data_IF_705873486274
#
_entry.id   IF_705873486274
#
_cell.length_a   1.000
_cell.length_b   1.000
_cell.length_c   1.000
_cell.angle_alpha   90.00
_cell.angle_beta   90.00
_cell.angle_gamma   90.00
#
_symmetry.space_group_name_H-M   'P 1'
#
loop_
_entity.id
_entity.type
_entity.pdbx_description
1 polymer ?
#
# COMPACT_ATOMS: atom_id res chain seq x y z
N UNK A 1 1.59 0.81 -5.09
CA UNK A 1 2.13 -0.16 -6.31
C UNK A 1 0.67 -1.26 -6.79
N UNK A 2 -0.07 -0.92 -5.65
CA UNK A 2 -1.67 -2.11 -6.21
C UNK A 2 -2.46 -1.16 -7.68
N UNK A 3 -3.21 -2.16 -8.22
CA UNK A 3 -3.68 -1.57 -9.30
C UNK A 3 -4.91 -0.60 -9.02
N UNK A 4 -5.69 -0.73 -7.64
CA UNK A 4 -6.58 0.02 -6.89
C UNK A 4 -5.99 1.56 -6.55
N UNK A 5 -5.07 1.50 -6.40
CA UNK A 5 -4.18 2.93 -5.83
C UNK A 5 -3.92 3.95 -7.13
N UNK A 6 -3.28 5.21 -6.70
CA UNK A 6 -2.81 6.24 -7.78
C UNK A 6 -2.05 5.51 -9.15
N UNK A 7 -0.91 4.86 -8.51
CA UNK A 7 -0.09 4.26 -9.60
C UNK A 7 -0.17 2.79 -9.36
N UNK A 8 0.37 1.74 -10.39
CA UNK A 8 0.66 0.11 -9.77
C UNK A 8 1.96 -0.04 -10.96
N UNK A 9 2.36 -1.18 -10.06
CA UNK A 9 3.33 -2.20 -10.94
C UNK A 9 3.13 -3.79 -10.40
N UNK A 10 1.48 -4.15 -10.55
CA UNK A 10 1.05 -5.72 -10.31
C UNK A 10 0.41 -5.14 -9.02
N UNK A 11 1.58 -5.90 -8.30
CA UNK A 11 1.34 -5.94 -7.12
C UNK A 11 3.13 -4.84 -6.44
N UNK A 12 3.00 -4.15 -5.23
CA UNK A 12 4.44 -4.05 -4.84
C UNK A 12 4.01 -2.75 -3.69
N UNK A 13 5.47 -2.31 -2.90
CA UNK A 13 5.29 -1.44 -2.23
C UNK A 13 6.88 -0.61 -2.30
N UNK A 14 6.73 0.55 -1.77
CA UNK A 14 8.19 1.77 -1.29
C UNK A 14 8.52 1.34 -0.14
N UNK A 15 9.82 1.85 0.93
CA UNK A 15 10.27 1.91 1.82
C UNK A 15 11.30 2.72 1.60
N UNK A 16 11.65 3.59 1.96
CA UNK A 16 13.05 4.71 2.12
C UNK A 16 12.98 5.43 3.07
N UNK A 17 14.38 5.45 3.43
CA UNK A 17 15.13 6.25 3.81
C UNK A 17 16.27 7.04 3.88
N UNK A 18 16.80 8.07 4.30
CA UNK A 18 17.97 8.26 4.15
C UNK A 18 18.84 7.98 5.20
N UNK A 19 18.98 7.01 6.23
CA UNK A 19 19.86 6.80 7.26
C UNK A 19 20.48 5.27 6.31
N UNK A 20 21.64 5.49 6.57
CA UNK A 20 21.92 4.23 5.22
C UNK A 20 22.50 2.95 6.13
N UNK A 21 22.24 2.67 7.62
CA UNK A 21 22.18 1.80 8.23
C UNK A 21 20.58 0.96 8.12
N UNK A 22 19.86 2.38 8.07
CA UNK A 22 18.29 1.68 8.34
C UNK A 22 18.08 0.75 6.93
N UNK A 23 18.74 1.69 5.74
CA UNK A 23 18.70 0.81 4.49
C UNK A 23 19.19 -0.55 4.73
N UNK A 24 19.97 -1.13 5.18
CA UNK A 24 21.12 -2.18 5.20
C UNK A 24 20.02 -3.02 5.90
N UNK A 25 19.01 -2.76 6.72
CA UNK A 25 18.25 -3.50 7.44
C UNK A 25 17.15 -3.74 6.62
N UNK A 26 16.64 -2.57 6.52
CA UNK A 26 15.74 -2.66 5.17
C UNK A 26 15.71 -3.90 3.92
N UNK A 27 16.91 -3.68 2.88
CA UNK A 27 17.31 -4.34 2.25
C UNK A 27 17.58 -6.01 2.90
N UNK A 28 17.83 -6.16 3.83
CA UNK A 28 18.02 -7.71 4.47
C UNK A 28 16.75 -8.21 4.61
N UNK A 29 15.75 -7.55 5.35
CA UNK A 29 14.72 -8.23 5.71
C UNK A 29 13.62 -8.04 4.18
N UNK A 30 13.88 -7.67 3.35
CA UNK A 30 13.55 -7.98 1.96
C UNK A 30 14.12 -9.10 1.30
N UNK A 31 15.37 -9.19 1.73
CA UNK A 31 15.65 -10.62 1.00
C UNK A 31 16.76 -11.38 1.98
N UNK A 32 15.17 -12.25 2.84
CA UNK A 32 14.99 -13.36 3.63
C UNK A 32 16.01 -13.03 4.74
N UNK A 33 16.15 -11.73 5.02
CA UNK A 33 17.07 -11.91 6.54
C UNK A 33 18.52 -11.78 6.11
N UNK A 34 19.12 -11.97 5.06
CA UNK A 34 20.16 -12.22 4.59
C UNK A 34 21.23 -11.03 5.10
N UNK A 35 22.35 -11.81 5.88
CA UNK A 35 23.64 -10.29 6.26
C UNK A 35 24.39 -9.82 5.25
N UNK A 36 24.33 -10.37 4.03
CA UNK A 36 25.23 -9.78 3.05
C UNK A 36 24.48 -8.66 2.39
N UNK A 37 24.98 -7.53 2.35
CA UNK A 37 24.77 -6.01 1.38
C UNK A 37 25.59 -5.89 0.52
N UNK A 38 26.02 -7.23 -0.38
CA UNK A 38 26.83 -6.74 -1.74
C UNK A 38 25.81 -6.47 -2.80
N UNK A 39 25.39 -5.42 -3.55
CA UNK A 39 24.71 -5.34 -4.66
C UNK A 39 24.52 -6.78 -5.27
N UNK A 40 23.12 -6.34 -6.00
CA UNK A 40 22.85 -7.32 -6.82
C UNK A 40 23.34 -7.73 -8.21
N UNK A 41 23.96 -9.17 -8.40
CA UNK A 41 24.91 -9.13 -9.90
C UNK A 41 26.23 -9.03 -8.93
N UNK A 42 26.88 -8.37 -7.80
CA UNK A 42 28.13 -8.14 -7.67
C UNK A 42 28.57 -9.19 -6.02
N UNK A 43 29.66 -9.79 -6.28
CA UNK A 43 30.12 -10.39 -4.96
C UNK A 43 31.07 -9.94 -4.66
N UNK A 44 31.48 -10.04 -3.07
CA UNK A 44 32.45 -10.05 -2.11
C UNK A 44 33.07 -8.12 -2.83
N UNK A 45 31.76 -7.50 -2.53
CA UNK A 45 32.52 -6.17 -2.57
C UNK A 45 32.72 -5.39 -1.14
N UNK A 46 32.75 -6.29 0.07
CA UNK A 46 33.20 -6.03 1.62
C UNK A 46 34.71 -6.63 1.74
N UNK A 47 35.43 -6.77 0.57
CA UNK A 47 36.63 -7.60 0.52
C UNK A 47 36.42 -8.45 1.33
N UNK A 48 35.51 -9.70 2.20
CA UNK A 48 35.63 -10.31 3.41
C UNK A 48 34.43 -11.19 3.48
N UNK A 49 34.26 -12.00 2.19
CA UNK A 49 33.46 -12.87 1.88
C UNK A 49 33.68 -13.85 3.30
N UNK A 50 34.72 -14.47 3.17
CA UNK A 50 35.05 -14.96 3.85
C UNK A 50 36.12 -15.03 5.13
N UNK A 51 35.64 -13.78 5.85
CA UNK A 51 36.31 -13.63 6.43
C UNK A 51 35.73 -13.09 8.17
N UNK A 52 34.26 -13.70 7.91
CA UNK A 52 33.66 -13.31 9.12
C UNK A 52 33.48 -14.92 9.77
N UNK A 53 32.78 -14.81 11.47
CA UNK A 53 32.53 -15.29 12.49
C UNK A 53 31.42 -15.21 12.88
N UNK A 54 30.16 -15.05 12.54
CA UNK A 54 28.64 -15.40 12.84
C UNK A 54 28.41 -16.41 13.30
N UNK A 55 27.15 -16.14 14.51
CA UNK A 55 26.82 -17.00 15.59
C UNK A 55 27.82 -18.46 15.76
N UNK A 56 27.28 -19.34 15.41
CA UNK A 56 27.94 -20.53 15.51
C UNK A 56 28.54 -21.65 14.56
N UNK A 57 28.67 -20.41 13.36
CA UNK A 57 29.19 -20.81 12.24
C UNK A 57 30.31 -20.99 11.97
N UNK A 58 30.81 -21.88 11.36
CA UNK A 58 33.11 -21.87 11.47
C UNK A 58 33.01 -20.85 10.71
N UNK A 59 34.43 -19.96 11.16
CA UNK A 59 35.02 -19.45 10.38
C UNK A 59 35.29 -19.79 8.95
N UNK A 60 35.19 -18.71 8.04
CA UNK A 60 35.60 -18.80 6.66
C UNK A 60 33.83 -19.23 6.39
N UNK A 61 32.23 -19.38 6.57
CA UNK A 61 31.42 -19.71 6.15
C UNK A 61 31.33 -18.53 4.59
N UNK A 62 30.57 -19.05 3.95
CA UNK A 62 30.12 -17.98 2.99
C UNK A 62 28.98 -16.54 3.22
N UNK A 63 29.62 -15.72 3.36
CA UNK A 63 28.94 -14.51 4.09
C UNK A 63 27.65 -13.86 3.08
N UNK A 64 27.59 -14.80 2.10
CA UNK A 64 26.33 -14.23 1.14
C UNK A 64 25.58 -15.38 1.86
N UNK A 65 25.65 -16.20 2.50
CA UNK A 65 24.71 -17.20 3.00
C UNK A 65 24.41 -17.57 4.24
N UNK A 66 24.57 -16.36 5.21
CA UNK A 66 24.50 -15.68 6.76
C UNK A 66 22.81 -15.24 6.62
N UNK A 67 22.26 -15.94 7.80
CA UNK A 67 21.46 -15.30 7.78
C UNK A 67 21.06 -14.60 9.29
N UNK A 68 20.91 -13.07 9.39
CA UNK A 68 21.28 -12.82 10.78
C UNK A 68 20.19 -12.55 11.75
N UNK A 69 18.75 -13.25 11.06
CA UNK A 69 17.57 -12.83 11.25
C UNK A 69 16.54 -13.62 9.91
N UNK A 70 15.34 -13.82 10.41
CA UNK A 70 14.27 -13.72 9.75
C UNK A 70 13.71 -12.82 9.01
N UNK A 71 13.27 -12.98 7.61
CA UNK A 71 13.43 -12.44 6.39
C UNK A 71 12.12 -12.22 5.46
N UNK A 72 12.03 -11.70 4.68
CA UNK A 72 11.40 -11.99 3.49
C UNK A 72 11.56 -12.30 2.26
N UNK A 73 10.87 -12.40 1.28
CA UNK A 73 11.13 -12.94 -0.06
C UNK A 73 9.99 -11.34 -0.93
N UNK A 74 10.61 -10.08 -0.64
CA UNK A 74 9.62 -9.38 -1.05
C UNK A 74 10.84 -8.18 -2.83
N UNK A 75 11.12 -9.12 -3.07
CA UNK A 75 12.13 -8.10 -4.44
C UNK A 75 11.09 -8.25 -5.30
N UNK A 76 11.04 -6.81 -5.75
CA UNK A 76 10.30 -6.99 -7.30
C UNK A 76 11.00 -7.42 -8.62
N UNK A 77 10.75 -7.69 -9.32
CA UNK A 77 10.89 -7.77 -10.92
C UNK A 77 11.44 -6.59 -11.36
N UNK A 78 12.40 -6.42 -12.32
CA UNK A 78 12.87 -5.58 -13.37
C UNK A 78 11.48 -5.44 -14.41
N UNK A 79 10.61 -6.13 -14.63
CA UNK A 79 9.28 -5.89 -14.81
C UNK A 79 8.58 -5.33 -14.67
N UNK A 80 8.18 -5.61 -13.09
CA UNK A 80 7.42 -4.95 -12.56
C UNK A 80 7.61 -3.65 -12.45
N UNK A 81 9.34 -3.10 -11.86
CA UNK A 81 9.90 -1.53 -11.57
C UNK A 81 10.03 -0.42 -13.30
N UNK A 82 9.92 -1.73 -13.98
CA UNK A 82 9.50 -0.91 -15.46
C UNK A 82 7.90 -0.50 -16.05
N UNK A 83 7.25 -1.30 -14.88
CA UNK A 83 6.00 -0.80 -15.42
C UNK A 83 5.63 0.59 -14.40
N UNK A 84 6.09 0.25 -13.01
CA UNK A 84 5.76 1.61 -11.95
C UNK A 84 6.34 2.96 -12.49
N UNK A 85 7.82 2.37 -13.06
CA UNK A 85 8.68 3.57 -13.36
C UNK A 85 7.91 4.72 -14.40
N UNK A 86 7.13 4.06 -15.67
CA UNK A 86 6.46 4.67 -16.64
C UNK A 86 5.20 4.74 -15.91
N UNK A 87 4.43 4.05 -14.71
CA UNK A 87 2.79 4.92 -13.89
C UNK A 87 3.64 5.82 -13.31
N UNK A 88 5.07 6.74 -12.49
CA UNK A 88 4.85 7.77 -12.24
C UNK A 88 5.10 8.98 -13.22
N UNK A 89 5.55 8.97 -14.59
CA UNK A 89 5.07 10.15 -15.16
C UNK A 89 3.97 10.22 -15.44
N UNK A 90 3.04 9.14 -15.48
CA UNK A 90 1.44 9.88 -14.90
C UNK A 90 0.85 10.19 -14.03
N UNK A 91 1.66 9.68 -12.85
CA UNK A 91 1.27 10.50 -11.57
C UNK A 91 0.74 11.72 -11.23
N UNK A 92 1.23 12.98 -12.17
CA UNK A 92 0.53 14.48 -11.25
C UNK A 92 -0.65 14.30 -12.64
N UNK A 93 -0.73 14.03 -13.83
CA UNK A 93 -2.01 13.77 -14.40
C UNK A 93 -3.25 13.32 -13.81
N UNK A 94 -2.73 11.99 -12.99
CA UNK A 94 -3.68 10.68 -12.19
C UNK A 94 -4.60 11.80 -10.90
N UNK A 95 -3.38 12.20 -10.38
CA UNK A 95 -3.72 13.34 -9.34
C UNK A 95 -4.61 14.17 -9.54
N UNK A 96 -4.44 14.86 -10.32
CA UNK A 96 -5.53 16.25 -10.47
C UNK A 96 -6.55 15.87 -11.10
N UNK A 97 -6.77 14.77 -12.08
CA UNK A 97 -8.00 14.01 -12.42
C UNK A 97 -8.76 13.75 -11.12
N UNK A 98 -8.38 12.83 -10.46
CA UNK A 98 -9.19 12.64 -9.43
C UNK A 98 -9.25 13.83 -8.26
N UNK A 99 -8.42 14.52 -8.06
CA UNK A 99 -9.06 15.77 -7.57
C UNK A 99 -10.38 16.42 -8.20
N UNK A 100 -9.86 16.86 -9.34
CA UNK A 100 -11.57 17.09 -10.45
C UNK A 100 -12.38 16.32 -10.36
N UNK A 101 -12.60 15.10 -10.71
CA UNK A 101 -13.27 14.07 -10.22
C UNK A 101 -14.36 14.42 -9.15
N UNK A 102 -13.48 14.08 -7.94
CA UNK A 102 -13.78 13.92 -6.37
C UNK A 102 -14.78 15.63 -6.59
N UNK A 103 -14.33 16.69 -6.89
CA UNK A 103 -14.96 18.31 -6.83
C UNK A 103 -16.13 18.53 -7.43
N UNK A 104 -16.36 17.60 -8.76
CA UNK A 104 -17.51 17.48 -9.22
C UNK A 104 -18.56 16.41 -8.80
N UNK A 105 -18.28 15.62 -8.14
CA UNK A 105 -19.15 14.87 -7.40
C UNK A 105 -19.89 15.28 -6.54
N UNK A 106 -18.82 16.05 -5.68
CA UNK A 106 -19.11 16.82 -4.36
C UNK A 106 -20.38 17.76 -4.81
N UNK A 107 -19.59 18.83 -6.06
CA UNK A 107 -21.21 19.54 -6.48
C UNK A 107 -22.00 19.44 -6.71
N UNK A 108 -22.18 18.10 -7.58
CA UNK A 108 -23.52 17.38 -8.01
C UNK A 108 -24.15 16.96 -7.30
N UNK A 109 -23.46 16.74 -5.92
CA UNK A 109 -24.51 16.03 -4.97
C UNK A 109 -24.58 16.88 -3.93
N UNK A 110 -24.52 18.09 -3.90
CA UNK A 110 -24.71 18.52 -2.54
C UNK A 110 -26.20 18.49 -2.37
N UNK A 111 -27.26 18.60 -3.18
CA UNK A 111 -28.39 18.87 -2.76
C UNK A 111 -29.03 17.55 -2.07
N UNK A 112 -28.29 16.63 -1.94
CA UNK A 112 -28.37 15.50 -1.06
C UNK A 112 -27.96 15.06 0.62
N UNK A 113 -27.08 16.98 1.13
CA UNK A 113 -26.73 16.93 1.63
C UNK A 113 -27.49 16.43 3.29
N UNK A 114 -28.95 16.72 3.14
CA UNK A 114 -29.61 16.73 3.85
C UNK A 114 -29.96 15.39 4.81
N UNK A 115 -29.48 14.26 3.19
CA UNK A 115 -29.22 12.41 3.71
C UNK A 115 -28.19 11.61 3.88
N UNK A 116 -27.08 12.63 2.45
CA UNK A 116 -25.49 11.75 2.59
C UNK A 116 -24.46 12.80 3.68
N UNK A 117 -23.50 12.26 4.04
CA UNK A 117 -22.35 12.77 4.54
C UNK A 117 -21.25 12.02 3.50
N UNK A 118 -20.85 13.44 2.68
CA UNK A 118 -19.94 13.56 1.72
C UNK A 118 -18.42 13.80 2.91
N UNK A 119 -16.92 13.10 2.57
CA UNK A 119 -15.67 13.50 2.67
C UNK A 119 -15.48 15.25 2.66
N UNK A 120 -14.57 15.50 3.43
CA UNK A 120 -14.37 16.56 3.52
C UNK A 120 -12.57 16.26 4.08
N UNK A 121 -11.97 17.33 2.96
CA UNK A 121 -10.34 17.02 3.15
C UNK A 121 -9.95 18.22 5.01
N UNK A 122 -8.88 17.83 5.51
CA UNK A 122 -9.15 18.32 7.18
C UNK A 122 -8.01 19.18 6.72
N UNK A 123 -7.71 19.98 7.56
CA UNK A 123 -7.35 21.54 7.31
C UNK A 123 -5.95 21.53 7.15
N UNK A 124 -5.51 22.17 5.87
CA UNK A 124 -3.65 22.24 5.61
C UNK A 124 -3.68 21.11 4.93
N UNK A 125 -4.18 20.09 4.24
CA UNK A 125 -4.01 19.03 3.90
C UNK A 125 -4.94 19.05 2.03
N UNK A 126 -4.40 18.73 1.42
CA UNK A 126 -4.45 18.73 -0.29
C UNK A 126 -4.54 17.26 -0.68
N UNK A 127 -5.31 16.40 -0.31
CA UNK A 127 -5.38 14.54 -0.80
C UNK A 127 -5.94 14.76 -2.11
N UNK A 128 -5.02 13.46 -2.75
CA UNK A 128 -5.55 12.73 -3.99
C UNK A 128 -6.59 11.65 -3.63
N UNK A 129 -7.72 11.93 -3.56
CA UNK A 129 -9.07 11.21 -3.13
C UNK A 129 -8.77 9.85 -3.80
N UNK A 130 -8.59 8.63 -3.31
CA UNK A 130 -8.97 7.13 -3.16
C UNK A 130 -9.61 6.74 -4.05
N UNK A 131 -11.16 7.40 -3.13
CA UNK A 131 -12.63 6.81 -3.36
C UNK A 131 -13.59 8.40 -3.46
N UNK A 132 -14.87 8.14 -3.32
CA UNK A 132 -15.55 8.87 -3.03
C UNK A 132 -16.89 8.54 -1.96
N UNK A 133 -15.96 8.49 -0.57
CA UNK A 133 -16.89 7.61 0.37
C UNK A 133 -18.23 8.57 0.64
N UNK A 134 -19.10 7.46 1.12
CA UNK A 134 -20.61 8.06 1.15
C UNK A 134 -21.07 7.82 2.21
N UNK A 135 -21.65 8.42 3.25
CA UNK A 135 -22.18 8.17 4.39
C UNK A 135 -23.78 8.61 4.34
N UNK A 136 -24.48 7.61 5.07
CA UNK A 136 -25.92 7.67 5.07
C UNK A 136 -26.12 8.37 6.24
N UNK A 137 -27.17 9.37 6.38
CA UNK A 137 -26.89 10.29 7.41
C UNK A 137 -28.37 9.04 8.33
N UNK A 138 -28.33 8.98 9.91
CA UNK A 138 -29.83 8.70 10.70
C UNK A 138 -31.01 9.51 10.29
N UNK A 139 -31.75 8.84 9.41
CA UNK A 139 -33.03 9.49 9.88
C UNK A 139 -33.33 9.49 8.00
N UNK A 140 -32.60 9.65 7.37
CA UNK A 140 -32.95 9.29 5.96
C UNK A 140 -33.73 8.06 5.30
N UNK A 141 -34.75 8.86 4.50
CA UNK A 141 -35.76 7.71 3.88
C UNK A 141 -35.37 6.75 3.23
N UNK A 142 -34.12 6.20 2.99
CA UNK A 142 -33.53 5.11 2.60
C UNK A 142 -32.12 4.45 3.26
N UNK A 143 -32.16 3.06 3.48
CA UNK A 143 -31.03 1.78 3.82
C UNK A 143 -29.60 2.24 2.81
N UNK A 144 -28.60 1.95 3.50
CA UNK A 144 -27.66 1.47 2.67
C UNK A 144 -27.84 0.38 1.53
N UNK A 145 -28.49 -0.87 1.94
CA UNK A 145 -29.00 -1.66 1.11
C UNK A 145 -29.92 -0.70 -0.32
N UNK A 146 -30.90 -0.27 -0.06
CA UNK A 146 -31.99 0.50 -0.97
C UNK A 146 -30.62 1.66 -1.65
N UNK A 147 -29.85 1.93 -1.30
CA UNK A 147 -28.36 2.51 -2.10
C UNK A 147 -27.87 1.74 -3.06
N UNK A 148 -27.47 0.70 -2.01
CA UNK A 148 -26.06 -0.23 -3.01
C UNK A 148 -27.03 -0.68 -4.36
N UNK A 149 -28.91 -1.07 -4.20
CA UNK A 149 -29.76 -1.84 -4.98
C UNK A 149 -29.72 -0.77 -5.96
N UNK A 150 -30.01 0.39 -5.44
CA UNK A 150 -30.08 1.01 -6.99
C UNK A 150 -28.84 1.80 -7.61
N UNK A 151 -27.96 1.79 -7.31
CA UNK A 151 -26.08 1.67 -7.70
C UNK A 151 -26.11 0.49 -8.46
N UNK A 152 -26.36 -0.47 -7.80
CA UNK A 152 -26.55 -1.77 -9.16
C UNK A 152 -27.29 -1.87 -10.23
N UNK A 153 -28.78 -1.34 -9.98
CA UNK A 153 -29.06 -1.13 -10.97
C UNK A 153 -29.38 -0.17 -12.22
N UNK A 154 -28.32 0.90 -11.54
CA UNK A 154 -27.95 2.21 -12.68
C UNK A 154 -26.13 1.41 -13.48
N UNK A 155 -25.55 0.50 -12.70
CA UNK A 155 -24.42 -0.39 -13.42
C UNK A 155 -23.42 0.57 -12.86
N UNK A 156 -23.58 1.42 -11.66
CA UNK A 156 -22.96 2.29 -11.16
C UNK A 156 -21.78 1.31 -10.15
N UNK A 157 -20.43 0.84 -10.46
CA UNK A 157 -19.62 0.26 -9.52
C UNK A 157 -19.68 0.63 -8.29
N UNK A 158 -19.74 0.10 -7.01
CA UNK A 158 -19.34 0.53 -5.77
C UNK A 158 -18.76 -0.32 -4.44
N UNK A 159 -17.71 0.12 -3.58
CA UNK A 159 -17.39 -0.86 -2.90
C UNK A 159 -17.73 -0.64 -1.02
N UNK A 160 -18.05 -1.14 -0.05
CA UNK A 160 -18.05 -0.84 0.92
C UNK A 160 -16.62 -0.26 1.42
N UNK A 161 -17.10 0.33 3.14
CA UNK A 161 -15.59 0.34 3.47
C UNK A 161 -15.11 -0.40 3.80
N UNK A 162 -14.43 -1.80 3.27
CA UNK A 162 -13.71 -2.80 2.92
C UNK A 162 -14.63 -4.07 4.17
N UNK A 163 -13.32 -4.29 4.77
CA UNK A 163 -13.67 -4.76 5.82
C UNK A 163 -14.40 -4.10 7.39
N UNK A 164 -14.67 -3.20 7.08
CA UNK A 164 -15.35 -2.24 8.53
C UNK A 164 -14.05 -2.30 10.06
N UNK A 165 -15.36 -2.89 10.79
CA UNK A 165 -14.87 -2.53 12.45
C UNK A 165 -13.94 -4.69 11.90
N UNK A 166 -12.87 -4.87 12.09
CA UNK A 166 -12.36 -6.24 12.09
C UNK A 166 -12.32 -6.94 12.92
N UNK A 167 -12.82 -6.16 14.54
CA UNK A 167 -12.84 -6.96 15.37
C UNK A 167 -14.20 -7.92 15.60
N UNK A 168 -15.37 -7.72 14.57
CA UNK A 168 -16.51 -8.00 14.10
C UNK A 168 -16.03 -9.07 13.36
N UNK A 169 -15.43 -9.31 12.49
CA UNK A 169 -15.18 -10.12 11.45
C UNK A 169 -15.15 -11.48 12.19
N UNK A 170 -15.78 -12.83 11.61
CA UNK A 170 -15.77 -13.94 12.60
C UNK A 170 -14.17 -14.58 12.57
N UNK A 171 -13.00 -14.26 12.09
CA UNK A 171 -12.09 -14.10 12.84
C UNK A 171 -11.94 -13.96 14.50
N UNK A 172 -12.66 -13.13 14.66
CA UNK A 172 -12.16 -12.11 15.75
C UNK A 172 -13.35 -12.70 17.00
N UNK A 173 -14.08 -13.59 17.01
CA UNK A 173 -14.96 -13.97 17.40
C UNK A 173 -14.82 -14.37 18.74
N UNK A 174 -14.14 -15.17 18.94
CA UNK A 174 -13.62 -15.62 20.00
C UNK A 174 -12.00 -15.81 19.99
N UNK A 175 -11.55 -14.62 20.07
CA UNK A 175 -10.30 -13.94 20.25
C UNK A 175 -10.02 -13.07 21.46
N UNK A 176 -9.59 -12.51 22.15
CA UNK A 176 -9.19 -11.71 23.39
C UNK A 176 -8.38 -10.71 23.12
N UNK A 177 -8.80 -9.20 22.50
CA UNK A 177 -7.92 -8.54 22.16
C UNK A 177 -8.05 -7.17 23.76
#
# INVERSE_FOLDING_TARGET
FYPAHHITMGEGGAVFTSDGSLKKILESFRDWGRDCFCPPGKDNTCGKRFDWELGNLPYGYDHKYIYSHAGYNLKITDMQAAVGLAQLDRLPNFIETRRKNFSYLKKQLASLDEFLIFPEATPESDPSWFGFPITIREGAPFSRSDLLHYLDGKKIGFRLLFGGNLIRQPYFQDKIY
#
